data_IF_334097633905
#
_entry.id   IF_334097633905
#
_cell.length_a   1.000
_cell.length_b   1.000
_cell.length_c   1.000
_cell.angle_alpha   90.00
_cell.angle_beta   90.00
_cell.angle_gamma   90.00
#
_symmetry.space_group_name_H-M   'P 1'
#
loop_
_entity.id
_entity.type
_entity.pdbx_description
1 polymer ?
#
# COMPACT_ATOMS: atom_id res chain seq x y z
N UNK A 1 1.13 10.53 4.70
CA UNK A 1 -0.05 11.32 4.84
C UNK A 1 -1.14 11.50 4.01
N UNK A 2 -2.28 10.62 3.98
CA UNK A 2 -2.98 10.54 3.01
C UNK A 2 -3.89 11.28 2.57
N UNK A 3 -3.49 13.06 1.99
CA UNK A 3 -3.93 14.63 2.07
C UNK A 3 -4.02 14.53 1.00
N UNK A 4 -3.28 14.32 -0.02
CA UNK A 4 -3.18 14.50 -1.15
C UNK A 4 -1.80 15.07 -1.75
N UNK A 5 -1.35 15.90 -0.93
CA UNK A 5 -0.09 16.59 -0.73
C UNK A 5 1.31 15.84 -0.60
N UNK A 6 1.16 15.18 0.29
CA UNK A 6 2.68 14.20 0.60
C UNK A 6 3.21 13.22 0.07
N UNK A 7 4.11 13.69 -0.25
CA UNK A 7 5.58 12.82 -0.90
C UNK A 7 6.56 12.38 0.19
N UNK A 8 6.19 10.83 0.58
CA UNK A 8 7.27 9.96 1.70
C UNK A 8 7.21 8.50 1.42
N UNK A 9 8.22 8.23 2.12
CA UNK A 9 8.70 6.84 1.67
C UNK A 9 9.49 6.11 3.30
N UNK A 10 10.08 4.77 3.01
CA UNK A 10 10.92 4.38 3.93
C UNK A 10 12.11 4.94 3.93
N UNK A 11 12.56 5.39 5.72
CA UNK A 11 13.84 5.78 5.75
C UNK A 11 15.02 5.11 5.15
N UNK A 12 16.41 5.27 4.98
CA UNK A 12 17.43 4.39 4.59
C UNK A 12 17.31 2.93 5.55
N UNK A 13 17.26 3.36 6.89
CA UNK A 13 17.35 2.01 7.86
C UNK A 13 15.73 1.19 7.44
N UNK A 14 15.06 1.54 6.93
CA UNK A 14 13.75 0.77 7.04
C UNK A 14 13.68 0.10 5.55
N UNK A 15 14.15 0.83 4.64
CA UNK A 15 14.68 0.44 3.06
C UNK A 15 15.49 -0.71 3.68
N UNK A 16 15.94 -0.76 4.17
CA UNK A 16 17.47 -1.83 4.42
C UNK A 16 16.85 -2.97 5.09
N UNK A 17 15.75 -2.62 6.32
CA UNK A 17 15.10 -3.36 6.98
C UNK A 17 14.33 -4.10 5.46
N UNK A 18 13.85 -4.04 4.67
CA UNK A 18 12.99 -4.43 3.84
C UNK A 18 13.58 -5.20 2.78
N UNK A 19 14.83 -4.98 2.51
CA UNK A 19 15.55 -5.51 1.75
C UNK A 19 16.37 -6.75 2.29
N UNK A 20 16.38 -6.69 3.45
CA UNK A 20 16.97 -7.73 4.41
C UNK A 20 15.81 -8.79 4.75
N UNK A 21 14.51 -8.11 5.02
CA UNK A 21 13.52 -9.24 5.00
C UNK A 21 13.00 -10.18 3.70
N UNK A 22 13.20 -9.60 2.66
CA UNK A 22 12.69 -10.05 1.44
C UNK A 22 13.68 -11.11 0.62
N UNK A 23 15.29 -10.86 1.08
CA UNK A 23 16.58 -11.56 0.86
C UNK A 23 16.69 -12.84 2.32
N UNK A 24 16.48 -12.70 3.58
CA UNK A 24 16.90 -13.40 4.39
C UNK A 24 15.77 -14.03 5.56
N UNK A 25 14.12 -12.80 5.41
CA UNK A 25 12.92 -13.85 6.35
C UNK A 25 13.05 -15.15 5.46
N UNK A 26 12.08 -15.94 6.82
CA UNK A 26 11.28 -17.08 6.04
C UNK A 26 12.24 -18.21 5.54
N UNK A 27 13.59 -18.33 6.44
CA UNK A 27 14.57 -19.13 6.22
C UNK A 27 15.62 -19.08 5.02
N UNK A 28 15.32 -17.71 4.08
CA UNK A 28 15.54 -17.33 2.99
C UNK A 28 14.41 -17.38 1.90
N UNK A 29 13.33 -17.68 1.96
CA UNK A 29 12.45 -17.50 1.00
C UNK A 29 11.44 -16.36 0.82
N UNK A 30 12.04 -15.49 1.58
CA UNK A 30 11.83 -14.12 1.94
C UNK A 30 10.23 -13.54 2.67
N UNK A 31 10.70 -12.38 3.35
CA UNK A 31 9.31 -11.92 4.28
C UNK A 31 8.11 -11.52 3.53
N UNK A 32 6.88 -11.76 3.72
CA UNK A 32 6.25 -10.81 2.91
C UNK A 32 5.62 -10.37 3.36
N UNK A 33 5.37 -8.61 2.85
CA UNK A 33 5.18 -7.45 2.92
C UNK A 33 3.66 -7.23 2.54
N UNK A 34 2.30 -6.77 3.09
CA UNK A 34 1.04 -6.69 2.99
C UNK A 34 1.23 -5.01 3.69
N UNK A 35 0.87 -4.35 2.30
CA UNK A 35 0.64 -2.67 2.50
C UNK A 35 -0.97 -2.54 1.78
N UNK A 36 -1.87 -1.44 2.77
CA UNK A 36 -2.78 -1.03 2.40
C UNK A 36 -2.42 0.14 1.05
N UNK A 37 -3.53 0.17 0.23
CA UNK A 37 -3.10 1.45 -0.72
C UNK A 37 -3.42 2.87 -0.44
N UNK A 38 -3.82 2.86 0.95
CA UNK A 38 -3.77 4.14 1.50
C UNK A 38 -5.72 4.80 1.87
N UNK A 39 -6.12 5.40 2.16
CA UNK A 39 -7.43 6.00 2.45
C UNK A 39 -7.39 7.55 1.77
N UNK A 40 -6.65 8.36 1.54
CA UNK A 40 -6.55 9.36 1.22
C UNK A 40 -7.59 10.23 -0.31
N UNK A 41 -8.28 9.01 -0.94
CA UNK A 41 -9.06 9.03 -2.18
C UNK A 41 -10.06 10.10 -2.71
N UNK A 42 -10.31 10.41 -1.25
CA UNK A 42 -11.30 11.56 -0.78
C UNK A 42 -10.60 13.12 -1.09
N UNK A 43 -9.33 12.80 -1.21
CA UNK A 43 -8.55 13.95 -1.00
C UNK A 43 -7.39 13.89 -2.45
N UNK A 44 -8.10 13.56 -3.56
CA UNK A 44 -7.16 13.17 -5.08
C UNK A 44 -5.79 12.77 -4.74
N UNK A 45 -5.52 11.38 -3.58
CA UNK A 45 -4.65 10.92 -3.27
C UNK A 45 -3.84 10.13 -4.27
N UNK A 46 -2.78 9.70 -4.70
CA UNK A 46 -2.19 8.69 -5.30
C UNK A 46 -1.20 7.91 -4.44
N UNK A 47 -1.24 6.27 -4.29
CA UNK A 47 -0.50 5.97 -3.45
C UNK A 47 0.81 5.55 -4.22
N UNK A 48 0.76 5.54 -5.44
CA UNK A 48 2.09 5.98 -5.72
C UNK A 48 3.66 7.22 -5.21
N UNK A 49 2.36 7.84 -4.42
CA UNK A 49 3.26 8.88 -3.54
C UNK A 49 4.17 8.63 -2.30
N UNK A 50 3.21 7.79 -1.85
CA UNK A 50 3.18 6.47 -0.39
C UNK A 50 4.56 5.87 -0.75
N UNK A 51 5.95 5.97 -0.19
CA UNK A 51 6.96 5.11 -0.68
C UNK A 51 7.22 3.39 -0.09
N UNK A 52 5.96 3.52 0.28
CA UNK A 52 5.54 2.05 1.31
C UNK A 52 4.73 1.31 0.35
N UNK A 53 3.90 1.76 -0.08
CA UNK A 53 3.02 1.19 -1.01
C UNK A 53 3.23 1.02 -2.21
N UNK A 54 4.42 2.04 -3.15
CA UNK A 54 5.09 2.29 -4.08
C UNK A 54 6.08 1.49 -4.14
N UNK A 55 6.72 0.52 -3.04
CA UNK A 55 7.51 -0.14 -2.73
C UNK A 55 7.32 -1.53 -3.61
N UNK A 56 8.50 -2.08 -4.57
CA UNK A 56 8.81 -3.00 -5.03
C UNK A 56 8.79 -4.42 -4.44
N UNK A 57 8.58 -3.87 -2.76
CA UNK A 57 9.05 -5.16 -2.03
C UNK A 57 7.71 -5.50 -0.88
N UNK A 58 6.56 -4.62 -1.08
CA UNK A 58 5.05 -4.67 -0.56
C UNK A 58 4.91 -5.58 -1.82
N UNK A 59 3.21 -5.75 -1.27
CA UNK A 59 1.49 -6.24 -2.08
C UNK A 59 1.07 -5.14 -1.86
N UNK A 60 0.75 -4.06 -2.42
CA UNK A 60 -0.18 -3.21 -2.08
C UNK A 60 -1.76 -3.44 -2.18
N UNK A 61 -2.80 -3.46 -1.20
CA UNK A 61 -3.80 -3.92 -1.76
C UNK A 61 -4.89 -2.82 -1.31
N UNK A 62 -5.63 -2.64 -1.97
CA UNK A 62 -7.15 -1.88 -2.36
C UNK A 62 -8.31 -2.29 -1.23
N UNK A 63 -9.06 -1.42 -1.22
CA UNK A 63 -10.85 -1.74 0.16
C UNK A 63 -11.76 -1.74 -1.29
N UNK A 64 -12.39 -2.74 -1.08
CA UNK A 64 -13.79 -2.62 -1.69
C UNK A 64 -14.94 -2.90 -0.76
N UNK A 65 -16.20 -2.73 -0.90
CA UNK A 65 -17.16 -2.92 -0.21
C UNK A 65 -17.36 -4.03 -0.89
N UNK A 66 -18.95 -4.52 -0.02
CA UNK A 66 -19.59 -5.69 -0.10
C UNK A 66 -20.34 -6.21 -1.39
N UNK A 67 -20.48 -5.03 -1.74
CA UNK A 67 -20.55 -4.78 -3.16
C UNK A 67 -20.13 -4.63 -4.10
N UNK A 68 -18.86 -5.00 -4.13
CA UNK A 68 -17.67 -4.94 -5.26
C UNK A 68 -17.46 -3.42 -5.56
N UNK A 69 -17.73 -2.55 -4.64
CA UNK A 69 -17.52 -0.95 -5.53
C UNK A 69 -16.04 -0.49 -4.07
N UNK A 70 -15.72 0.39 -5.14
CA UNK A 70 -14.59 0.97 -4.78
C UNK A 70 -14.72 2.24 -3.66
N UNK A 71 -14.64 1.87 -2.28
CA UNK A 71 -14.44 3.54 -1.34
C UNK A 71 -14.20 4.47 -1.57
N UNK A 72 -15.23 5.72 -1.61
CA UNK A 72 -14.58 6.68 -1.61
C UNK A 72 -13.12 7.41 -1.40
N UNK A 73 -13.12 6.66 -0.03
CA UNK A 73 -11.43 6.98 0.56
C UNK A 73 -10.25 6.13 -0.22
N UNK A 74 -10.81 5.08 -0.84
CA UNK A 74 -9.52 4.14 -1.51
C UNK A 74 -8.42 4.66 -2.31
N UNK A 75 -7.32 5.25 -2.01
CA UNK A 75 -6.77 4.97 -3.65
C UNK A 75 -6.43 4.22 -4.50
N UNK A 76 -5.62 5.00 -5.84
CA UNK A 76 -5.71 4.51 -6.65
C UNK A 76 -4.68 4.87 -7.18
N UNK A 77 -4.25 4.15 -7.97
CA UNK A 77 -2.28 3.96 -8.19
C UNK A 77 -1.89 2.66 -8.85
N UNK A 78 -0.68 2.82 -9.60
CA UNK A 78 -0.21 1.68 -10.56
C UNK A 78 0.43 0.98 -9.65
N UNK A 79 0.53 1.07 -8.72
CA UNK A 79 1.73 0.14 -7.65
C UNK A 79 0.85 -0.78 -6.85
N UNK A 80 -0.95 -0.75 -6.95
CA UNK A 80 -2.14 -1.49 -6.51
C UNK A 80 -1.87 -3.07 -7.09
N UNK A 81 -2.18 -4.07 -6.57
CA UNK A 81 -1.95 -5.55 -7.19
C UNK A 81 -2.86 -6.02 -7.09
N UNK A 82 -4.06 -6.19 -6.06
CA UNK A 82 -4.86 -6.45 -5.94
C UNK A 82 -5.78 -5.37 -5.04
N UNK A 83 -7.51 -5.65 -4.80
CA UNK A 83 -8.76 -5.25 -4.18
C UNK A 83 -9.06 -6.75 -2.96
N UNK A 84 -9.18 -6.09 -1.59
CA UNK A 84 -9.64 -7.22 -0.72
C UNK A 84 -11.06 -6.42 -0.61
N UNK A 85 -12.31 -7.23 0.04
CA UNK A 85 -13.44 -6.51 0.79
C UNK A 85 -12.41 -5.98 2.03
N UNK A 86 -13.30 -4.69 2.80
CA UNK A 86 -13.03 -4.33 3.49
C UNK A 86 -14.56 -3.43 4.64
N UNK A 87 -14.36 -3.16 5.57
CA UNK A 87 -15.48 -2.89 6.51
C UNK A 87 -15.80 -1.06 6.04
N UNK A 88 -17.32 -1.19 5.75
CA UNK A 88 -17.54 0.36 5.00
C UNK A 88 -18.88 0.36 4.81
N UNK A 89 -18.84 1.83 3.79
CA UNK A 89 -19.73 1.40 2.63
C UNK A 89 -19.44 2.35 1.30
N UNK A 90 -19.11 2.11 0.32
CA UNK A 90 -18.82 2.80 -1.05
C UNK A 90 -19.48 4.35 -1.15
#
# INVERSE_FOLDING_TARGET
DDDGKTVDGPSPLVLRAFINGVNNGRNGLGSIYVFASGNGGIYDDNCNFDGYANSVFTITIGGIDKHGKRFAYSEACSSQLAVTYAGGSA
#
